data_IF_832246497705
#
_entry.id   IF_832246497705
#
_cell.length_a   1.000
_cell.length_b   1.000
_cell.length_c   1.000
_cell.angle_alpha   90.00
_cell.angle_beta   90.00
_cell.angle_gamma   90.00
#
_symmetry.space_group_name_H-M   'P 1'
#
loop_
_entity.id
_entity.type
_entity.pdbx_description
1 polymer ?
#
# COMPACT_ATOMS: atom_id res chain seq x y z
N UNK A 1 25.26 2.07 -11.40
CA UNK A 1 24.92 2.65 -12.20
C UNK A 1 24.40 3.82 -12.47
N UNK A 2 23.56 4.88 -12.23
CA UNK A 2 23.34 5.58 -13.54
C UNK A 2 23.97 6.08 -14.75
N UNK A 3 23.02 6.23 -15.40
CA UNK A 3 23.53 6.85 -16.87
C UNK A 3 23.29 8.38 -16.94
N UNK A 4 24.29 9.05 -17.11
CA UNK A 4 24.35 10.33 -17.49
C UNK A 4 24.64 10.85 -19.33
N UNK A 5 23.61 11.82 -20.06
CA UNK A 5 23.83 12.28 -20.84
C UNK A 5 24.35 13.59 -20.86
N UNK A 6 25.87 13.86 -22.11
CA UNK A 6 26.64 14.83 -22.05
C UNK A 6 26.01 15.78 -22.96
N UNK A 7 25.30 16.92 -23.14
CA UNK A 7 25.17 17.07 -24.47
C UNK A 7 25.47 18.96 -24.92
N UNK A 8 25.69 19.22 -26.14
CA UNK A 8 25.71 20.21 -26.73
C UNK A 8 24.87 21.55 -26.38
N UNK A 9 23.45 21.23 -25.95
CA UNK A 9 22.39 22.37 -26.14
C UNK A 9 21.61 22.30 -24.94
N UNK A 10 21.14 23.13 -24.44
CA UNK A 10 20.26 23.29 -22.95
C UNK A 10 18.99 22.67 -23.01
N UNK A 11 18.21 22.11 -24.33
CA UNK A 11 17.40 21.16 -24.28
C UNK A 11 17.80 19.81 -24.02
N UNK A 12 19.18 19.54 -23.90
CA UNK A 12 19.52 18.00 -24.23
C UNK A 12 19.07 17.19 -25.37
N UNK A 13 19.02 17.76 -26.50
CA UNK A 13 18.77 16.99 -27.87
C UNK A 13 19.94 16.44 -28.83
N UNK A 14 20.76 17.17 -28.49
CA UNK A 14 22.17 17.03 -28.70
C UNK A 14 23.36 16.36 -28.16
N UNK A 15 23.01 14.95 -27.83
CA UNK A 15 24.02 14.18 -27.12
C UNK A 15 25.46 14.37 -27.66
N UNK A 16 26.30 14.64 -26.96
CA UNK A 16 27.80 14.38 -27.00
C UNK A 16 28.52 12.92 -26.79
N UNK A 17 28.01 12.38 -25.38
CA UNK A 17 28.83 11.15 -24.76
C UNK A 17 27.43 10.96 -23.77
N UNK A 18 27.99 9.56 -23.15
CA UNK A 18 27.48 9.31 -22.68
C UNK A 18 28.37 9.07 -21.17
N UNK A 19 28.00 8.76 -19.98
CA UNK A 19 28.90 8.45 -18.34
C UNK A 19 27.47 7.40 -17.75
N UNK A 20 28.35 6.23 -17.53
CA UNK A 20 28.15 5.26 -16.44
C UNK A 20 28.45 5.36 -14.91
N UNK A 21 28.16 5.42 -13.89
CA UNK A 21 28.46 5.32 -12.87
C UNK A 21 28.93 4.06 -12.27
N UNK A 22 29.96 3.87 -11.70
CA UNK A 22 30.88 2.86 -10.97
C UNK A 22 29.97 2.71 -9.48
N UNK A 23 29.97 1.67 -8.78
CA UNK A 23 30.26 1.11 -7.50
C UNK A 23 30.28 2.37 -6.30
N UNK A 24 30.88 3.06 -6.73
CA UNK A 24 31.22 4.44 -5.70
C UNK A 24 30.15 5.46 -6.30
N UNK A 25 29.89 5.52 -7.26
CA UNK A 25 28.47 6.39 -7.64
C UNK A 25 29.69 7.48 -8.47
N UNK A 26 30.66 7.42 -8.88
CA UNK A 26 31.70 8.52 -10.06
C UNK A 26 31.74 7.28 -11.33
N UNK A 27 31.66 8.65 -12.29
CA UNK A 27 31.79 8.29 -13.80
C UNK A 27 32.51 9.69 -14.17
N UNK A 28 33.38 9.22 -15.14
CA UNK A 28 34.33 10.34 -16.14
C UNK A 28 33.98 10.03 -17.40
N UNK A 29 33.99 11.23 -18.45
CA UNK A 29 33.94 11.51 -19.43
C UNK A 29 35.37 10.91 -20.25
N UNK A 30 34.92 10.70 -21.65
CA UNK A 30 36.23 11.20 -22.33
C UNK A 30 36.38 12.33 -22.52
N UNK A 31 37.85 13.15 -22.79
CA UNK A 31 38.04 14.46 -22.89
C UNK A 31 37.49 15.03 -23.79
N UNK A 32 36.90 16.05 -23.51
CA UNK A 32 35.95 17.63 -23.77
C UNK A 32 36.88 18.50 -24.62
N UNK A 33 36.19 19.25 -25.29
CA UNK A 33 36.59 20.58 -25.60
C UNK A 33 36.27 21.54 -24.97
N UNK A 34 37.18 22.60 -24.42
CA UNK A 34 36.19 23.87 -24.49
C UNK A 34 35.09 24.57 -24.25
N UNK A 35 34.43 24.79 -23.44
CA UNK A 35 32.81 24.82 -23.63
C UNK A 35 32.11 24.90 -22.67
N UNK A 36 30.64 25.18 -23.20
CA UNK A 36 29.70 24.84 -22.33
C UNK A 36 29.18 23.43 -22.90
N UNK A 37 28.82 22.55 -21.34
CA UNK A 37 27.99 21.43 -21.84
C UNK A 37 26.69 21.62 -20.66
N UNK A 38 25.48 21.14 -20.95
CA UNK A 38 24.95 20.10 -20.49
C UNK A 38 24.45 18.85 -20.17
N UNK A 39 24.48 18.59 -18.00
CA UNK A 39 24.35 17.45 -17.88
C UNK A 39 23.23 16.62 -17.37
N UNK A 40 22.60 15.68 -17.66
CA UNK A 40 21.33 15.38 -17.21
C UNK A 40 21.16 13.45 -17.48
N UNK A 41 20.63 13.19 -16.38
CA UNK A 41 20.16 11.86 -16.06
C UNK A 41 19.20 11.23 -17.09
N UNK A 42 19.76 9.96 -17.54
CA UNK A 42 18.71 8.90 -18.61
C UNK A 42 18.16 8.16 -18.34
N UNK A 43 19.04 7.61 -17.18
CA UNK A 43 19.08 5.92 -16.44
C UNK A 43 19.07 6.47 -15.09
N UNK A 44 18.26 6.42 -14.13
CA UNK A 44 18.38 5.90 -12.01
C UNK A 44 18.86 4.77 -12.21
N UNK A 45 19.76 4.21 -11.29
CA UNK A 45 19.58 2.67 -10.52
C UNK A 45 18.17 2.22 -10.41
N UNK A 46 18.40 0.99 -10.86
CA UNK A 46 17.27 0.62 -10.09
C UNK A 46 16.75 0.89 -8.78
N UNK A 47 15.36 0.59 -8.72
CA UNK A 47 14.53 1.29 -7.16
C UNK A 47 14.64 3.30 -6.67
N UNK A 48 15.46 3.37 -7.43
CA UNK A 48 15.42 4.87 -7.58
C UNK A 48 14.50 6.09 -8.92
N UNK A 49 14.52 6.91 -8.73
CA UNK A 49 13.07 7.83 -9.75
C UNK A 49 14.53 8.49 -10.55
N UNK A 50 14.24 8.34 -11.78
CA UNK A 50 14.99 9.30 -12.66
C UNK A 50 15.00 10.83 -12.22
N UNK A 51 16.33 11.87 -11.85
CA UNK A 51 16.12 12.75 -11.98
C UNK A 51 15.79 13.99 -13.18
N UNK A 52 14.97 14.58 -13.28
CA UNK A 52 14.48 15.86 -14.44
C UNK A 52 15.81 16.67 -14.90
N UNK A 53 16.76 16.81 -13.52
CA UNK A 53 17.26 18.05 -13.60
C UNK A 53 18.40 17.98 -14.26
N UNK A 54 18.95 19.25 -15.04
CA UNK A 54 19.80 19.13 -15.74
C UNK A 54 20.75 20.46 -15.46
N UNK A 55 22.37 20.06 -15.35
CA UNK A 55 23.05 20.70 -14.84
C UNK A 55 23.97 20.94 -16.02
N UNK A 56 24.42 22.07 -15.71
CA UNK A 56 25.29 23.36 -16.94
C UNK A 56 26.80 23.47 -16.39
N UNK A 57 27.63 22.79 -16.95
CA UNK A 57 28.94 22.84 -16.83
C UNK A 57 29.87 24.00 -17.98
N UNK A 58 30.96 24.49 -17.46
CA UNK A 58 31.88 25.00 -17.96
C UNK A 58 32.64 24.25 -18.31
N UNK A 59 33.49 23.41 -19.31
CA UNK A 59 34.84 23.23 -19.39
C UNK A 59 35.47 23.75 -19.92
N UNK A 60 36.95 23.41 -19.23
CA UNK A 60 38.03 24.93 -19.52
C UNK A 60 39.05 24.22 -19.72
N UNK A 61 40.05 24.25 -20.58
CA UNK A 61 41.25 23.56 -21.47
C UNK A 61 42.23 23.24 -19.74
N UNK A 62 42.48 22.41 -20.08
CA UNK A 62 42.98 21.44 -18.93
C UNK A 62 42.72 21.22 -17.40
N UNK A 63 41.97 21.46 -17.53
CA UNK A 63 40.86 21.26 -16.06
C UNK A 63 39.75 19.93 -16.22
N UNK A 64 39.95 19.23 -15.17
CA UNK A 64 38.56 18.36 -15.05
C UNK A 64 37.32 19.57 -13.90
N UNK A 65 36.32 19.23 -14.42
CA UNK A 65 34.97 20.32 -13.30
C UNK A 65 34.12 18.94 -14.16
N UNK A 66 33.11 19.26 -12.71
CA UNK A 66 32.22 17.77 -12.17
C UNK A 66 30.69 18.47 -11.23
N UNK A 67 29.96 17.70 -11.35
CA UNK A 67 28.62 17.92 -10.61
C UNK A 67 28.42 16.83 -9.54
N UNK A 68 27.51 17.35 -9.02
CA UNK A 68 26.93 16.73 -7.39
C UNK A 68 25.66 16.19 -8.00
N UNK A 69 25.01 14.70 -7.64
CA UNK A 69 23.75 14.50 -8.62
C UNK A 69 23.04 13.64 -7.18
N UNK A 70 22.04 13.62 -6.58
CA UNK A 70 21.41 12.73 -6.03
C UNK A 70 19.96 12.17 -6.63
N UNK A 71 19.79 11.11 -6.32
CA UNK A 71 18.41 10.60 -6.91
C UNK A 71 17.59 10.40 -5.40
N UNK A 72 16.52 10.15 -6.05
CA UNK A 72 15.41 9.70 -4.63
C UNK A 72 14.61 8.00 -4.77
N UNK A 73 14.80 7.83 -4.29
CA UNK A 73 14.51 6.14 -4.14
C UNK A 73 13.00 6.09 -3.99
N UNK A 74 12.45 5.05 -4.94
CA UNK A 74 11.35 5.08 -5.28
C UNK A 74 10.23 4.30 -3.81
N UNK A 75 9.17 5.09 -3.36
CA UNK A 75 8.31 4.18 -2.25
C UNK A 75 6.84 3.56 -2.81
N UNK A 76 6.42 3.34 -1.95
CA UNK A 76 5.34 2.87 -1.76
C UNK A 76 4.26 3.73 -0.90
N UNK A 77 2.71 2.80 -1.11
CA UNK A 77 1.69 3.40 -0.25
C UNK A 77 0.91 2.02 -0.45
N UNK A 78 -0.01 1.42 0.50
CA UNK A 78 -0.86 0.39 0.66
C UNK A 78 -2.26 1.05 1.03
N UNK A 79 -3.60 0.98 0.37
CA UNK A 79 -4.77 1.52 0.99
C UNK A 79 -5.13 0.00 1.46
N UNK A 80 -6.01 0.07 2.82
CA UNK A 80 -6.41 -1.06 3.21
C UNK A 80 -8.11 -0.83 2.91
N UNK A 81 -9.00 -1.20 2.30
CA UNK A 81 -10.12 -0.94 2.86
C UNK A 81 -10.85 -2.26 3.34
N UNK A 82 -11.53 -1.91 3.99
CA UNK A 82 -12.71 -2.26 4.43
C UNK A 82 -14.23 -2.41 4.28
N UNK A 83 -14.62 -3.81 3.80
CA UNK A 83 -15.98 -3.98 3.53
C UNK A 83 -16.93 -5.15 4.34
N UNK A 84 -17.76 -4.88 4.45
CA UNK A 84 -18.62 -5.99 5.14
C UNK A 84 -20.41 -6.23 4.83
N UNK A 85 -21.11 -6.95 5.54
CA UNK A 85 -22.54 -7.17 5.17
C UNK A 85 -23.28 -6.36 5.67
N UNK A 86 -24.24 -5.33 5.14
CA UNK A 86 -25.14 -4.42 5.84
C UNK A 86 -26.47 -4.68 5.31
N UNK A 87 -27.43 -4.68 6.11
CA UNK A 87 -29.22 -5.14 6.41
C UNK A 87 -29.47 -4.24 4.91
N UNK A 88 -29.78 -4.52 4.25
CA UNK A 88 -30.15 -4.24 2.95
C UNK A 88 -31.83 -4.52 2.96
N UNK A 89 -32.72 -5.57 3.37
CA UNK A 89 -34.09 -5.47 3.29
C UNK A 89 -34.58 -6.77 3.91
N UNK A 90 -35.67 -6.63 4.33
CA UNK A 90 -36.36 -7.63 5.18
C UNK A 90 -37.40 -8.34 3.97
N UNK A 91 -37.64 -9.63 3.31
CA UNK A 91 -38.88 -9.86 2.43
C UNK A 91 -39.59 -10.60 2.98
N UNK A 92 -40.39 -10.93 4.09
CA UNK A 92 -41.10 -11.48 4.90
C UNK A 92 -40.86 -12.84 5.53
N UNK A 93 -39.65 -13.60 4.98
CA UNK A 93 -39.12 -14.42 5.63
C UNK A 93 -37.46 -14.50 6.28
N UNK A 94 -36.74 -13.85 5.11
CA UNK A 94 -35.37 -13.69 5.27
C UNK A 94 -35.17 -12.05 5.10
N UNK A 95 -33.73 -11.43 5.85
CA UNK A 95 -32.98 -10.61 5.99
C UNK A 95 -31.98 -10.80 4.88
N UNK A 96 -32.01 -9.74 3.86
CA UNK A 96 -31.12 -9.49 2.60
C UNK A 96 -30.20 -8.82 3.43
N UNK A 97 -28.62 -9.28 2.65
CA UNK A 97 -27.53 -7.96 3.08
C UNK A 97 -26.67 -7.86 1.77
N UNK A 98 -26.17 -6.12 2.00
CA UNK A 98 -25.33 -6.41 0.58
C UNK A 98 -23.90 -5.73 1.42
N UNK A 99 -22.73 -6.08 0.29
CA UNK A 99 -21.55 -5.51 1.23
C UNK A 99 -21.14 -3.51 0.71
N UNK A 100 -20.92 -3.49 1.91
CA UNK A 100 -20.25 -1.97 2.00
C UNK A 100 -19.30 -1.18 2.53
N UNK A 101 -18.51 -0.64 2.40
CA UNK A 101 -17.59 -0.01 3.27
C UNK A 101 -17.94 -0.05 4.84
N UNK A 102 -16.71 -0.20 5.45
CA UNK A 102 -16.94 -0.02 6.75
C UNK A 102 -15.94 0.54 7.61
N UNK A 103 -16.54 1.93 8.49
CA UNK A 103 -15.65 2.40 9.02
C UNK A 103 -15.53 2.33 10.67
N UNK A 104 -13.52 2.37 11.17
CA UNK A 104 -13.89 1.86 12.71
C UNK A 104 -13.26 0.57 12.67
N UNK A 105 -12.77 -0.12 11.96
CA UNK A 105 -11.69 -1.70 12.15
C UNK A 105 -10.31 -1.01 11.86
N UNK A 106 -9.60 -1.87 12.54
CA UNK A 106 -8.02 -0.76 12.88
C UNK A 106 -7.50 -2.42 12.40
N UNK A 107 -6.56 -1.82 11.87
CA UNK A 107 -5.17 -3.06 11.54
C UNK A 107 -4.05 -2.80 11.75
N UNK A 108 -2.98 -4.08 11.97
CA UNK A 108 -1.70 -3.87 12.04
C UNK A 108 -1.35 -4.04 10.93
N UNK A 109 0.02 -3.74 10.81
CA UNK A 109 0.68 -3.78 9.49
C UNK A 109 2.37 -4.95 9.22
N UNK A 110 2.81 -5.47 9.50
CA UNK A 110 4.18 -6.31 9.74
C UNK A 110 4.81 -6.56 7.93
N UNK A 111 6.36 -6.21 8.78
CA UNK A 111 7.42 -6.52 7.25
C UNK A 111 6.77 -8.20 7.34
N UNK A 112 6.50 -8.25 5.90
CA UNK A 112 6.14 -9.84 5.63
C UNK A 112 7.80 -10.60 5.07
N UNK A 113 8.76 -10.05 4.88
CA UNK A 113 10.17 -10.22 4.76
C UNK A 113 11.00 -9.31 5.47
N UNK A 114 12.62 -9.49 5.46
CA UNK A 114 13.61 -8.13 5.35
C UNK A 114 13.21 -7.49 4.18
N UNK A 115 12.98 -5.96 5.09
CA UNK A 115 12.94 -4.73 4.12
C UNK A 115 13.93 -3.63 3.88
N UNK A 116 14.88 -3.51 2.90
CA UNK A 116 15.75 -2.57 2.82
C UNK A 116 15.30 -1.38 1.90
N UNK A 117 16.40 0.04 2.24
CA UNK A 117 16.44 0.81 1.23
C UNK A 117 17.22 0.38 -0.12
N UNK A 118 16.86 1.33 -1.32
CA UNK A 118 17.55 0.96 -2.71
C UNK A 118 19.04 0.85 -2.18
N UNK A 119 19.77 1.85 -1.33
CA UNK A 119 21.26 1.50 -0.94
C UNK A 119 21.20 0.66 -0.07
N UNK A 120 20.70 -0.12 0.09
CA UNK A 120 20.48 -1.47 0.63
C UNK A 120 20.63 -2.27 2.35
N UNK A 121 20.41 -0.87 2.92
CA UNK A 121 20.37 -0.62 4.21
C UNK A 121 19.01 -1.25 4.76
N UNK A 122 19.35 -2.05 5.73
CA UNK A 122 18.20 -3.14 6.38
C UNK A 122 17.00 -1.62 7.21
N UNK A 123 16.03 -2.03 7.06
CA UNK A 123 14.83 -0.87 7.69
C UNK A 123 14.03 -1.98 8.38
N UNK A 124 13.58 -2.69 7.97
CA UNK A 124 12.74 -3.81 9.16
C UNK A 124 13.57 -5.01 8.94
N UNK A 125 13.20 -6.01 9.65
CA UNK A 125 12.97 -7.71 9.64
C UNK A 125 12.07 -8.24 9.31
N UNK A 126 12.43 -9.54 8.93
CA UNK A 126 10.49 -10.55 8.80
C UNK A 126 9.93 -10.34 10.36
N UNK A 127 8.46 -9.85 10.43
CA UNK A 127 7.60 -9.65 11.44
C UNK A 127 7.89 -8.60 12.25
N UNK A 128 8.52 -7.19 11.56
CA UNK A 128 8.74 -6.21 12.32
C UNK A 128 7.50 -5.66 12.61
N UNK A 129 6.73 -4.63 12.83
CA UNK A 129 6.27 -4.10 13.28
C UNK A 129 6.24 -2.71 12.50
N UNK A 130 5.56 -2.82 11.29
CA UNK A 130 5.72 -1.32 10.48
C UNK A 130 4.99 -0.29 11.01
N UNK A 131 3.14 -0.67 11.13
CA UNK A 131 1.84 0.23 11.93
C UNK A 131 1.26 -0.62 12.53
N UNK A 132 1.39 -0.51 13.95
CA UNK A 132 0.49 -0.49 14.59
C UNK A 132 -0.82 -0.75 15.08
N UNK A 133 -1.22 0.45 14.34
CA UNK A 133 -2.61 0.35 14.98
C UNK A 133 -3.29 1.35 13.37
N UNK A 134 -4.14 0.70 12.52
CA UNK A 134 -4.69 1.78 10.92
C UNK A 134 -5.97 1.70 11.36
N UNK A 135 -6.74 2.59 11.86
CA UNK A 135 -8.25 3.20 11.61
C UNK A 135 -8.86 2.96 10.32
N UNK A 136 -10.10 2.30 9.65
CA UNK A 136 -10.62 2.90 8.67
C UNK A 136 -11.42 3.87 9.08
N UNK A 137 -11.74 4.97 7.87
CA UNK A 137 -12.38 6.32 7.88
C UNK A 137 -13.57 6.21 7.51
N UNK A 138 -14.57 6.96 7.46
CA UNK A 138 -15.80 6.86 6.75
C UNK A 138 -16.14 6.79 5.82
N UNK A 139 -15.19 6.75 5.17
CA UNK A 139 -15.10 6.01 3.39
C UNK A 139 -15.00 4.60 3.37
N UNK A 140 -14.12 4.20 4.77
CA UNK A 140 -13.88 2.75 4.82
C UNK A 140 -12.86 2.09 4.31
N UNK A 141 -11.32 3.13 4.16
CA UNK A 141 -10.27 2.80 3.79
C UNK A 141 -9.57 3.79 5.25
N UNK A 142 -8.02 3.27 4.86
CA UNK A 142 -6.84 3.80 5.95
C UNK A 142 -6.30 3.26 4.66
N UNK A 143 -4.97 4.23 4.83
CA UNK A 143 -3.39 4.42 3.67
C UNK A 143 -2.52 4.66 4.47
N UNK A 144 -1.76 3.73 4.29
CA UNK A 144 -0.30 3.24 5.01
C UNK A 144 0.73 4.30 3.57
N UNK A 145 1.57 4.97 3.75
CA UNK A 145 2.21 5.32 3.02
C UNK A 145 3.70 5.70 3.12
N UNK A 146 4.43 6.20 2.57
CA UNK A 146 6.21 6.01 2.48
C UNK A 146 7.26 5.01 2.83
N UNK A 147 6.08 3.83 2.61
CA UNK A 147 6.79 2.91 2.15
C UNK A 147 7.81 2.57 1.68
N UNK A 148 8.81 1.70 1.86
CA UNK A 148 10.15 0.98 1.08
C UNK A 148 9.63 0.11 0.51
N UNK A 149 10.15 -0.72 -1.08
CA UNK A 149 9.58 -1.66 -1.60
C UNK A 149 10.00 -2.92 -1.00
N UNK A 150 8.84 -3.89 -0.94
CA UNK A 150 9.13 -5.18 -0.06
C UNK A 150 7.88 -5.76 0.47
N UNK A 151 7.52 -6.63 0.84
CA UNK A 151 6.45 -7.41 1.29
C UNK A 151 5.65 -6.74 2.65
N UNK A 152 4.82 -6.87 2.97
CA UNK A 152 3.76 -6.57 3.92
C UNK A 152 2.75 -7.50 4.06
N UNK A 153 2.50 -7.77 5.70
CA UNK A 153 1.44 -8.79 5.95
C UNK A 153 0.47 -7.40 6.81
N UNK A 154 -0.63 -7.35 6.36
CA UNK A 154 -2.17 -6.53 6.92
C UNK A 154 -2.87 -7.53 7.44
N UNK A 155 -2.82 -7.25 8.85
CA UNK A 155 -3.99 -7.79 9.59
C UNK A 155 -4.96 -7.66 10.17
N UNK A 156 -6.09 -7.63 10.18
CA UNK A 156 -7.36 -6.70 11.36
C UNK A 156 -6.87 -7.16 12.30
N UNK A 157 -6.56 -6.40 13.92
CA UNK A 157 -6.75 -6.75 14.91
C UNK A 157 -8.32 -6.21 15.82
N UNK A 158 -8.91 -5.57 15.25
CA UNK A 158 -10.32 -4.68 16.02
C UNK A 158 -10.95 -4.75 14.93
N UNK A 159 -12.11 -5.87 14.83
CA UNK A 159 -13.27 -5.45 13.91
C UNK A 159 -14.32 -4.07 14.74
N UNK A 160 -15.23 -4.18 13.91
CA UNK A 160 -16.17 -3.12 14.43
C UNK A 160 -17.81 -4.03 14.91
N UNK A 161 -18.35 -3.13 15.83
CA UNK A 161 -19.27 -3.90 16.85
C UNK A 161 -20.24 -4.37 15.75
N UNK A 162 -20.80 -5.76 16.00
CA UNK A 162 -21.69 -6.44 15.33
C UNK A 162 -21.16 -6.86 14.01
N UNK A 163 -19.70 -7.31 13.98
CA UNK A 163 -19.04 -7.88 13.17
C UNK A 163 -18.03 -9.13 13.68
N UNK A 164 -18.34 -10.05 13.09
CA UNK A 164 -16.95 -10.82 13.18
C UNK A 164 -15.52 -10.66 12.54
N UNK A 165 -14.35 -10.73 13.77
CA UNK A 165 -12.94 -10.17 12.70
C UNK A 165 -12.93 -11.35 11.67
N UNK A 166 -12.51 -10.57 10.66
CA UNK A 166 -11.30 -11.28 10.18
C UNK A 166 -9.90 -11.22 10.17
N UNK A 167 -9.43 -12.00 10.98
CA UNK A 167 -8.41 -12.64 11.45
C UNK A 167 -6.88 -12.84 10.60
N UNK A 168 -7.70 -13.02 9.19
CA UNK A 168 -7.03 -13.64 8.17
C UNK A 168 -5.67 -12.91 7.55
N UNK A 169 -4.34 -12.59 7.45
CA UNK A 169 -3.74 -12.17 7.26
C UNK A 169 -3.40 -12.10 5.49
N UNK A 170 -3.18 -10.52 5.28
CA UNK A 170 -3.17 -10.40 3.79
C UNK A 170 -2.12 -9.98 3.96
N UNK A 171 -1.65 -10.92 2.32
CA UNK A 171 0.03 -10.18 2.15
C UNK A 171 -0.04 -9.63 1.11
N UNK A 172 0.88 -8.36 0.65
CA UNK A 172 0.95 -6.83 -0.01
C UNK A 172 2.10 -6.82 -0.50
N UNK A 173 2.64 -6.85 -1.50
CA UNK A 173 3.77 -6.67 -2.39
C UNK A 173 3.95 -5.60 -2.98
N UNK A 174 5.01 -4.99 -2.91
CA UNK A 174 5.46 -3.18 -3.05
C UNK A 174 6.77 -3.44 -3.93
N UNK A 175 6.05 -3.42 -4.76
CA UNK A 175 7.77 -3.70 -5.78
C UNK A 175 7.96 -2.25 -6.82
N UNK A 176 9.38 -2.49 -7.62
CA UNK A 176 9.59 -1.20 -8.30
C UNK A 176 8.71 -1.61 -9.35
N UNK A 177 8.30 -0.80 -10.21
CA UNK A 177 7.68 -0.08 -11.19
C UNK A 177 8.77 -0.15 -12.40
N UNK A 178 8.77 1.07 -12.62
CA UNK A 178 10.00 1.94 -13.58
C UNK A 178 10.28 3.21 -12.61
N UNK A 179 11.40 3.50 -13.81
CA UNK A 179 12.05 4.67 -12.64
C UNK A 179 11.37 6.44 -13.21
N UNK A 180 10.28 6.29 -13.49
CA UNK A 180 9.28 7.77 -13.67
C UNK A 180 8.60 7.23 -12.77
N UNK A 181 8.14 6.63 -12.01
CA UNK A 181 6.95 6.39 -11.11
C UNK A 181 7.61 6.71 -9.88
N UNK A 182 7.59 7.56 -8.77
CA UNK A 182 7.77 8.25 -7.93
C UNK A 182 7.16 7.33 -6.87
N UNK A 183 5.86 6.97 -6.40
CA UNK A 183 5.29 6.06 -5.29
C UNK A 183 4.21 4.82 -6.64
N UNK A 184 4.63 3.99 -6.01
CA UNK A 184 4.22 2.53 -5.72
C UNK A 184 2.76 2.64 -5.25
N UNK A 185 1.50 2.01 -5.98
CA UNK A 185 0.39 2.21 -4.64
C UNK A 185 -0.38 0.88 -4.76
N UNK A 186 -0.79 -0.16 -3.89
CA UNK A 186 -0.97 -1.10 -3.87
C UNK A 186 -2.52 -1.05 -2.97
N UNK A 187 -3.01 -2.62 -2.97
CA UNK A 187 -4.41 -2.25 -2.17
C UNK A 187 -4.74 -3.85 -1.93
N UNK A 188 -5.44 -4.00 -0.55
CA UNK A 188 -6.41 -4.98 -0.55
C UNK A 188 -7.70 -4.61 0.77
N UNK A 189 -8.39 -5.64 -0.05
CA UNK A 189 -9.41 -5.49 0.69
C UNK A 189 -9.96 -6.84 2.09
N UNK A 190 -10.33 -5.96 3.38
CA UNK A 190 -10.29 -6.99 4.11
C UNK A 190 -12.13 -7.34 4.43
N UNK A 191 -12.60 -8.14 4.39
CA UNK A 191 -14.03 -8.38 4.75
C UNK A 191 -14.41 -8.70 5.79
N UNK A 192 -15.66 -8.59 6.04
CA UNK A 192 -16.16 -9.22 7.41
C UNK A 192 -17.60 -9.75 7.72
N UNK A 193 -18.24 -11.06 8.19
CA UNK A 193 -19.26 -11.23 8.33
C UNK A 193 -19.73 -10.43 9.50
N UNK A 194 -21.59 -9.91 9.15
CA UNK A 194 -22.27 -9.95 10.24
C UNK A 194 -22.80 -10.79 11.36
N UNK A 195 -22.28 -10.44 12.45
CA UNK A 195 -22.81 -11.40 13.94
C UNK A 195 -24.43 -11.62 13.76
N UNK A 196 -24.48 -12.98 13.65
CA UNK A 196 -25.89 -12.96 13.55
C UNK A 196 -26.65 -14.22 14.60
N UNK A 197 -27.74 -14.03 15.22
CA UNK A 197 -27.96 -14.98 16.35
C UNK A 197 -29.49 -15.41 15.63
N UNK A 198 -29.57 -16.96 16.48
CA UNK A 198 -31.07 -17.67 16.50
C UNK A 198 -31.62 -17.78 17.41
N UNK A 199 -33.09 -17.49 17.25
CA UNK A 199 -34.20 -18.03 18.26
C UNK A 199 -34.23 -19.44 18.21
N UNK A 200 -34.70 -20.05 19.42
CA UNK A 200 -35.23 -20.98 19.72
C UNK A 200 -36.13 -21.35 20.13
N UNK A 201 -37.36 -21.66 20.47
CA UNK A 201 -38.44 -21.85 21.22
C UNK A 201 -39.30 -23.33 21.24
N UNK A 202 -38.79 -23.80 22.85
CA UNK A 202 -39.39 -25.36 23.16
C UNK A 202 -40.94 -24.94 23.83
N UNK A 203 -41.92 -25.87 23.52
CA UNK A 203 -42.99 -25.68 23.85
C UNK A 203 -43.04 -27.27 24.98
N UNK A 204 -43.84 -26.77 26.08
CA UNK A 204 -43.80 -27.89 27.21
C UNK A 204 -45.36 -27.70 27.60
N UNK A 205 -45.97 -29.22 28.24
CA UNK A 205 -46.69 -29.25 29.21
C UNK A 205 -46.25 -28.61 29.97
N UNK A 206 -47.09 -28.17 30.71
CA UNK A 206 -46.98 -27.31 32.04
C UNK A 206 -47.21 -28.63 33.33
N UNK A 207 -47.32 -29.73 33.76
CA UNK A 207 -47.71 -30.38 34.62
C UNK A 207 -46.44 -31.93 33.98
N UNK A 208 -46.41 -32.17 33.10
CA UNK A 208 -46.02 -33.51 32.61
C UNK A 208 -44.53 -33.01 32.12
N UNK A 209 -44.00 -31.53 31.87
CA UNK A 209 -42.86 -31.21 31.12
C UNK A 209 -42.48 -31.95 29.72
N UNK A 210 -43.43 -32.48 29.52
CA UNK A 210 -43.24 -33.11 27.83
C UNK A 210 -43.03 -32.68 26.82
N UNK A 211 -42.50 -32.12 25.63
CA UNK A 211 -42.23 -31.43 24.41
C UNK A 211 -43.89 -31.42 23.77
N UNK A 212 -44.14 -30.51 23.49
CA UNK A 212 -45.60 -30.37 22.46
C UNK A 212 -45.57 -30.07 21.55
N UNK A 213 -45.96 -31.00 20.77
CA UNK A 213 -45.78 -30.62 19.41
C UNK A 213 -47.22 -29.71 18.47
N UNK A 214 -46.73 -28.60 17.63
CA UNK A 214 -48.01 -27.68 16.77
C UNK A 214 -48.12 -26.87 17.27
N UNK A 215 -47.34 -26.12 18.32
CA UNK A 215 -47.15 -24.35 18.52
C UNK A 215 -46.45 -23.40 17.40
N UNK A 216 -47.51 -23.04 17.48
CA UNK A 216 -47.40 -21.05 16.23
C UNK A 216 -46.91 -20.47 16.79
N UNK A 217 -45.72 -19.59 17.12
CA UNK A 217 -44.90 -18.73 17.32
C UNK A 217 -44.76 -17.50 16.16
N UNK A 218 -45.10 -16.33 16.71
CA UNK A 218 -44.52 -15.01 15.60
C UNK A 218 -43.52 -14.53 16.61
N UNK A 219 -42.28 -14.26 15.86
CA UNK A 219 -41.46 -13.81 16.90
C UNK A 219 -41.44 -11.79 16.06
N UNK A 220 -41.61 -10.89 16.98
CA UNK A 220 -41.51 -9.63 16.25
C UNK A 220 -40.01 -8.76 16.68
N UNK A 221 -40.08 -7.98 15.91
CA UNK A 221 -38.85 -7.16 16.52
C UNK A 221 -39.32 -5.86 17.29
N UNK A 222 -38.83 -6.08 18.79
CA UNK A 222 -39.02 -4.78 19.76
C UNK A 222 -38.34 -3.85 19.74
N UNK A 223 -37.48 -3.47 18.98
CA UNK A 223 -37.09 -2.24 18.13
C UNK A 223 -36.81 -2.11 17.01
N UNK A 224 -36.69 -1.40 16.54
CA UNK A 224 -36.23 -0.87 14.72
C UNK A 224 -34.96 -2.01 14.87
N UNK A 225 -34.83 -2.79 13.68
CA UNK A 225 -33.22 -3.63 13.43
C UNK A 225 -31.97 -2.73 12.81
N UNK A 226 -31.18 -2.19 13.34
CA UNK A 226 -30.41 -1.37 13.02
C UNK A 226 -28.86 -1.99 12.25
N UNK A 227 -28.55 -1.33 11.40
CA UNK A 227 -27.08 -1.74 10.96
C UNK A 227 -26.05 -1.70 11.94
#
# INVERSE_FOLDING_TARGET
GAVYGIYSDSGCTNRVQTMTTDGNGYAKSAALVAGTYYVKEITAPKEYVLSGKVHTLTVKAGQTTGISATDKEQLGAITIYKEGEVLSSWNGSNFTYEKKKLSGATFKVTAGADIYKADGTKVYSAGDVVAESLTTGTDGQVVLSDLHLGTYVVTEIKSIDGYTINTTPQTVAVEYKDQTVTVQYESTTIENTRQKADVSVVKKDSDTENPLDGGKYTLYAGNDIKN
#
